data_IF_294528059458
#
_entry.id   IF_294528059458
#
_cell.length_a   1.000
_cell.length_b   1.000
_cell.length_c   1.000
_cell.angle_alpha   90.00
_cell.angle_beta   90.00
_cell.angle_gamma   90.00
#
_symmetry.space_group_name_H-M   'P 1'
#
loop_
_entity.id
_entity.type
_entity.pdbx_description
1 polymer ?
#
# COMPACT_ATOMS: atom_id res chain seq x y z
N UNK A 1 -2.89 -17.88 13.85
CA UNK A 1 -2.74 -16.48 14.22
C UNK A 1 -3.67 -16.01 13.26
N UNK A 2 -4.87 -16.61 12.76
CA UNK A 2 -5.89 -16.06 11.85
C UNK A 2 -6.57 -15.40 12.85
N UNK A 3 -7.00 -15.87 14.20
CA UNK A 3 -7.86 -15.37 14.91
C UNK A 3 -7.82 -13.90 15.26
N UNK A 4 -6.30 -13.80 15.50
CA UNK A 4 -6.18 -12.56 15.94
C UNK A 4 -5.83 -11.45 14.52
N UNK A 5 -5.90 -12.01 13.73
CA UNK A 5 -6.01 -11.25 12.41
C UNK A 5 -7.32 -10.44 11.91
N UNK A 6 -8.49 -11.33 11.94
CA UNK A 6 -9.70 -11.39 12.28
C UNK A 6 -10.13 -10.20 13.07
N UNK A 7 -9.65 -10.31 14.83
CA UNK A 7 -9.60 -9.44 15.61
C UNK A 7 -9.55 -7.93 15.47
N UNK A 8 -8.43 -8.26 15.28
CA UNK A 8 -7.55 -6.73 15.03
C UNK A 8 -8.32 -5.92 13.78
N UNK A 9 -8.73 -6.84 12.66
CA UNK A 9 -9.60 -5.89 11.39
C UNK A 9 -10.90 -5.82 11.69
N UNK A 10 -11.58 -6.46 12.39
CA UNK A 10 -12.67 -6.10 13.13
C UNK A 10 -12.36 -4.67 14.18
N UNK A 11 -11.77 -4.97 15.16
CA UNK A 11 -11.45 -3.47 15.85
C UNK A 11 -10.80 -2.30 15.20
N UNK A 12 -10.26 -2.21 14.18
CA UNK A 12 -9.98 -1.31 13.30
C UNK A 12 -10.68 -0.73 12.04
N UNK A 13 -11.85 -1.58 12.08
CA UNK A 13 -13.10 -1.41 10.96
C UNK A 13 -13.95 -0.47 11.80
N UNK A 14 -14.25 -1.08 13.25
CA UNK A 14 -15.08 -0.87 14.22
C UNK A 14 -14.89 0.98 14.61
N UNK A 15 -13.48 1.05 15.23
CA UNK A 15 -12.87 1.79 15.52
C UNK A 15 -12.88 3.46 14.65
N UNK A 16 -12.47 3.04 13.57
CA UNK A 16 -12.91 4.13 12.69
C UNK A 16 -14.16 4.62 12.18
N UNK A 17 -15.08 3.60 12.03
CA UNK A 17 -16.07 3.88 11.61
C UNK A 17 -17.18 4.96 12.49
N UNK A 18 -16.91 4.50 13.68
CA UNK A 18 -17.11 5.11 15.24
C UNK A 18 -16.21 6.88 14.87
N UNK A 19 -15.25 6.44 14.78
CA UNK A 19 -14.61 8.21 14.12
C UNK A 19 -14.99 9.10 13.12
N UNK A 20 -15.47 8.18 12.37
CA UNK A 20 -15.96 8.69 10.84
C UNK A 20 -17.90 9.53 11.12
N UNK A 21 -18.25 8.15 12.13
CA UNK A 21 -19.87 8.24 12.06
C UNK A 21 -19.66 10.26 13.54
N UNK A 22 -18.75 10.25 14.13
CA UNK A 22 -19.20 11.01 14.73
C UNK A 22 -18.23 12.67 14.74
N UNK A 23 -17.71 12.89 13.23
CA UNK A 23 -16.87 14.07 12.68
C UNK A 23 -17.40 13.98 11.05
N UNK A 24 -18.58 13.72 10.67
CA UNK A 24 -19.05 13.72 9.52
C UNK A 24 -18.56 13.49 7.95
N UNK A 25 -17.61 12.47 8.33
CA UNK A 25 -16.54 12.19 7.43
C UNK A 25 -17.49 10.87 5.95
N UNK A 26 -16.59 11.61 5.21
CA UNK A 26 -17.50 11.13 3.65
C UNK A 26 -17.54 9.60 3.26
N UNK A 27 -18.85 9.21 2.88
CA UNK A 27 -19.12 7.96 2.66
C UNK A 27 -17.77 7.08 1.69
N UNK A 28 -17.36 7.74 1.04
CA UNK A 28 -16.81 7.25 0.36
C UNK A 28 -15.21 6.57 0.88
N UNK A 29 -14.85 7.64 2.10
CA UNK A 29 -13.36 7.42 2.95
C UNK A 29 -14.03 5.69 3.93
N UNK A 30 -15.26 5.98 4.44
CA UNK A 30 -15.64 4.82 4.98
C UNK A 30 -15.56 3.37 3.97
N UNK A 31 -16.23 3.16 2.89
CA UNK A 31 -16.26 2.74 2.13
C UNK A 31 -14.66 2.03 1.79
N UNK A 32 -13.47 2.67 1.48
CA UNK A 32 -12.56 2.82 1.04
C UNK A 32 -11.70 1.80 2.62
N UNK A 33 -11.94 2.33 3.50
CA UNK A 33 -11.29 1.89 4.86
C UNK A 33 -11.82 0.57 4.95
N UNK A 34 -12.94 0.00 4.93
CA UNK A 34 -13.79 -1.30 4.87
C UNK A 34 -13.12 -2.36 4.07
N UNK A 35 -13.43 -1.71 2.79
CA UNK A 35 -12.58 -2.11 1.82
C UNK A 35 -11.28 -2.88 1.91
N UNK A 36 -10.59 -1.84 1.99
CA UNK A 36 -9.24 -2.15 1.78
C UNK A 36 -8.59 -2.84 3.26
N UNK A 37 -9.23 -2.97 4.43
CA UNK A 37 -9.49 -4.27 5.51
C UNK A 37 -9.56 -5.56 5.16
N UNK A 38 -10.93 -5.38 4.22
CA UNK A 38 -11.76 -6.70 3.71
C UNK A 38 -10.21 -7.51 3.16
N UNK A 39 -9.68 -6.94 1.75
CA UNK A 39 -9.16 -6.99 0.99
C UNK A 39 -7.80 -7.82 1.28
N UNK A 40 -6.83 -6.85 2.61
CA UNK A 40 -6.22 -7.36 3.10
C UNK A 40 -6.23 -8.43 4.07
N UNK A 41 -7.28 -8.70 4.64
CA UNK A 41 -7.63 -10.25 5.74
C UNK A 41 -7.91 -11.14 4.96
N UNK A 42 -8.37 -11.07 3.65
CA UNK A 42 -9.17 -12.17 2.34
C UNK A 42 -7.73 -12.52 1.52
N UNK A 43 -6.34 -11.92 1.87
CA UNK A 43 -5.17 -12.28 1.26
C UNK A 43 -4.50 -13.40 2.69
N UNK A 44 -4.62 -12.93 4.09
CA UNK A 44 -4.07 -13.59 5.04
C UNK A 44 -4.68 -14.40 5.48
N UNK A 45 -6.06 -14.68 4.93
CA UNK A 45 -7.02 -15.58 6.03
C UNK A 45 -8.12 -16.25 4.98
N UNK A 46 -8.23 -17.32 5.09
CA UNK A 46 -9.24 -17.76 3.89
C UNK A 46 -8.61 -18.63 2.91
N UNK A 47 -9.65 -19.42 2.00
CA UNK A 47 -9.61 -20.30 1.04
C UNK A 47 -8.80 -19.75 -0.01
N UNK A 48 -8.28 -18.38 -0.04
CA UNK A 48 -7.24 -17.64 -0.80
C UNK A 48 -5.92 -17.51 -0.51
N UNK A 49 -5.60 -17.52 0.89
CA UNK A 49 -4.64 -17.83 1.57
C UNK A 49 -3.87 -19.34 1.02
N UNK A 50 -4.72 -20.26 1.58
CA UNK A 50 -4.53 -21.61 0.94
C UNK A 50 -3.67 -21.88 -0.57
N UNK A 51 -4.77 -21.08 -1.48
CA UNK A 51 -4.35 -21.40 -3.22
C UNK A 51 -3.16 -20.71 -3.45
N UNK A 52 -3.12 -19.09 -2.17
CA UNK A 52 -1.93 -18.79 -2.66
C UNK A 52 -0.31 -19.64 -2.36
N UNK A 53 -0.49 -20.55 -1.47
CA UNK A 53 0.73 -21.29 -0.87
C UNK A 53 0.90 -22.67 -2.50
N UNK A 54 -0.24 -23.07 -3.35
CA UNK A 54 -0.25 -23.61 -4.15
C UNK A 54 0.04 -23.08 -5.92
N UNK A 55 -0.23 -22.01 -6.05
CA UNK A 55 -0.24 -21.71 -7.35
C UNK A 55 0.36 -20.01 -7.05
N UNK A 56 0.92 -20.26 -8.03
CA UNK A 56 1.86 -18.87 -7.99
C UNK A 56 0.94 -17.57 -8.58
N UNK A 57 -0.01 -17.91 -9.51
CA UNK A 57 -0.75 -16.99 -10.16
C UNK A 57 -1.88 -16.33 -9.07
N UNK A 58 -2.74 -17.18 -8.23
CA UNK A 58 -3.26 -16.59 -7.12
C UNK A 58 -2.26 -15.46 -6.03
N UNK A 59 -0.80 -16.70 -5.95
CA UNK A 59 0.16 -15.14 -5.49
C UNK A 59 -0.04 -14.06 -6.23
N UNK A 60 0.07 -14.09 -6.69
CA UNK A 60 -0.10 -12.52 -7.95
C UNK A 60 -1.08 -11.90 -7.48
N UNK A 61 -2.28 -12.35 -7.20
CA UNK A 61 -3.30 -11.68 -6.67
C UNK A 61 -3.65 -11.34 -5.84
N UNK A 62 -2.86 -12.39 -4.83
CA UNK A 62 -2.73 -11.87 -3.45
C UNK A 62 -1.27 -10.61 -3.17
N UNK A 63 -0.49 -10.54 -4.14
CA UNK A 63 0.73 -9.43 -3.76
C UNK A 63 -0.45 -8.02 -4.44
N UNK A 64 -0.87 -8.51 -5.43
CA UNK A 64 -1.64 -6.71 -5.84
C UNK A 64 -2.68 -6.09 -5.04
N UNK A 65 -3.27 -7.60 -4.34
CA UNK A 65 -4.84 -7.11 -3.26
C UNK A 65 -4.59 -6.61 -2.40
N UNK A 66 -2.90 -7.38 -1.31
CA UNK A 66 -2.68 -6.81 -0.36
C UNK A 66 -1.68 -5.53 -0.67
N UNK A 67 -0.57 -5.85 -1.21
CA UNK A 67 0.93 -4.82 -1.44
C UNK A 67 0.26 -3.58 -2.72
N UNK A 68 -0.39 -3.54 -2.96
CA UNK A 68 -1.08 -2.55 -4.03
C UNK A 68 -2.11 -1.86 -3.64
N UNK A 69 -3.43 -2.80 -3.73
CA UNK A 69 -4.95 -2.22 -3.92
C UNK A 69 -5.41 -2.13 -2.28
N UNK A 70 -5.29 -3.00 -1.65
CA UNK A 70 -5.53 -2.48 -0.01
C UNK A 70 -4.64 -1.13 0.57
N UNK A 71 -3.54 -1.01 0.41
CA UNK A 71 -2.50 0.19 0.78
C UNK A 71 -3.16 1.25 -0.30
N UNK A 72 -3.89 1.45 -1.35
CA UNK A 72 -4.38 2.51 -2.04
C UNK A 72 -5.95 2.83 -1.44
N UNK A 73 -6.99 2.06 -0.98
CA UNK A 73 -8.09 1.78 -0.80
C UNK A 73 -7.31 2.90 1.05
N UNK A 74 -6.68 2.22 1.69
CA UNK A 74 -6.43 2.51 3.08
C UNK A 74 -5.93 4.08 2.80
N UNK A 75 -5.07 4.80 2.06
CA UNK A 75 -4.35 6.00 1.70
C UNK A 75 -5.72 6.60 1.68
N UNK A 76 -6.71 6.74 0.90
CA UNK A 76 -7.80 7.57 0.03
C UNK A 76 -8.86 7.44 1.35
N UNK A 77 -8.74 6.41 2.33
CA UNK A 77 -9.67 7.48 3.27
C UNK A 77 -9.33 7.94 4.53
N UNK A 78 -7.90 8.66 4.61
CA UNK A 78 -6.92 9.64 5.08
C UNK A 78 -7.24 9.30 6.58
N UNK A 79 -6.94 7.98 7.19
CA UNK A 79 -6.76 7.55 8.08
C UNK A 79 -5.83 7.92 9.23
N UNK A 80 -4.94 9.23 9.01
CA UNK A 80 -4.13 9.55 10.07
C UNK A 80 -4.64 10.85 10.19
N UNK A 81 -5.62 11.62 9.24
CA UNK A 81 -6.35 12.85 8.72
C UNK A 81 -7.91 12.66 10.41
N UNK A 82 -8.05 11.35 10.00
CA UNK A 82 -9.13 11.10 11.24
C UNK A 82 -8.87 10.94 12.22
N UNK A 83 -7.67 10.08 12.66
CA UNK A 83 -7.12 10.21 13.78
C UNK A 83 -6.60 11.51 14.35
N UNK A 84 -5.79 12.31 14.04
CA UNK A 84 -5.89 13.66 14.23
C UNK A 84 -6.97 14.37 14.73
N UNK A 85 -8.06 14.19 14.02
CA UNK A 85 -9.38 15.12 14.35
C UNK A 85 -10.51 14.65 15.29
N UNK A 86 -9.62 13.22 15.91
CA UNK A 86 -10.61 12.56 16.74
C UNK A 86 -9.65 12.79 18.35
N UNK A 87 -8.39 12.39 17.96
CA UNK A 87 -7.55 12.71 18.94
C UNK A 87 -7.61 14.49 20.33
N UNK A 88 -7.61 14.17 21.70
CA UNK A 88 -7.91 15.52 22.14
C UNK A 88 -6.44 15.87 21.47
N UNK A 89 -6.37 16.78 22.01
CA UNK A 89 -4.76 17.74 21.46
C UNK A 89 -3.47 17.69 21.92
N UNK A 90 -3.76 17.01 23.20
CA UNK A 90 -2.37 16.52 24.00
C UNK A 90 -1.86 15.37 23.55
N UNK A 91 -2.73 14.43 22.52
CA UNK A 91 -2.13 13.37 22.40
C UNK A 91 -2.58 13.16 20.81
N UNK A 92 -2.99 14.25 19.91
CA UNK A 92 -2.85 14.50 18.41
C UNK A 92 -1.40 15.22 18.31
N UNK A 93 -1.07 16.58 19.44
CA UNK A 93 1.01 16.79 19.44
C UNK A 93 1.38 15.49 19.90
N UNK A 94 1.55 14.80 20.59
CA UNK A 94 2.77 13.42 20.57
C UNK A 94 2.16 12.82 19.21
N UNK A 95 1.53 12.53 18.49
CA UNK A 95 1.03 11.92 16.91
C UNK A 95 1.89 12.36 16.54
N UNK A 96 1.86 13.72 15.64
CA UNK A 96 2.86 14.95 15.44
C UNK A 96 3.64 14.76 15.88
N UNK A 97 4.15 14.95 16.61
CA UNK A 97 5.75 14.85 17.16
C UNK A 97 6.66 13.28 16.67
N UNK A 98 5.95 12.42 17.06
CA UNK A 98 6.36 11.06 16.43
C UNK A 98 6.53 11.29 14.99
N UNK A 99 5.56 11.87 14.52
CA UNK A 99 5.66 11.78 12.40
C UNK A 99 6.38 12.60 12.24
N UNK A 100 6.95 13.23 12.75
CA UNK A 100 7.92 14.35 12.48
C UNK A 100 9.39 14.20 13.21
N UNK A 101 9.42 12.88 13.69
CA UNK A 101 10.84 12.28 14.22
C UNK A 101 11.76 11.89 12.85
N UNK A 102 13.09 11.71 13.03
CA UNK A 102 14.08 11.84 11.99
C UNK A 102 13.75 10.52 11.11
N UNK A 103 13.33 9.73 11.88
CA UNK A 103 13.07 8.29 11.76
C UNK A 103 11.91 8.08 10.29
N UNK A 104 10.87 8.51 10.62
CA UNK A 104 9.37 8.78 9.82
C UNK A 104 9.44 9.40 8.67
N UNK A 105 10.93 10.55 9.05
CA UNK A 105 11.30 11.22 7.40
C UNK A 105 12.12 10.65 7.02
N UNK A 106 13.22 9.36 7.26
CA UNK A 106 13.99 8.93 6.21
C UNK A 106 13.33 7.66 5.74
N UNK A 107 12.21 7.02 6.01
CA UNK A 107 11.30 6.04 5.86
C UNK A 107 10.40 6.65 4.58
N UNK A 108 9.60 7.61 4.80
CA UNK A 108 8.66 8.58 4.22
C UNK A 108 9.61 9.49 2.85
N UNK A 109 10.63 9.10 2.85
CA UNK A 109 11.17 9.91 1.58
C UNK A 109 10.58 8.84 0.81
N UNK A 110 10.73 9.45 -0.82
CA UNK A 110 10.32 8.83 -2.00
C UNK A 110 10.62 7.75 -2.53
N UNK A 111 12.32 7.86 -2.21
CA UNK A 111 13.23 6.62 -2.55
C UNK A 111 13.14 5.47 -1.66
N UNK A 112 13.64 6.43 -0.63
CA UNK A 112 13.39 5.33 0.48
C UNK A 112 12.54 4.37 0.59
N UNK A 113 10.79 4.66 0.28
CA UNK A 113 9.80 4.47 0.15
C UNK A 113 9.50 3.37 -1.44
N UNK A 114 9.91 3.53 -2.41
CA UNK A 114 10.76 2.74 -3.81
C UNK A 114 11.69 2.12 -3.31
N UNK A 115 12.61 1.92 -2.71
CA UNK A 115 13.56 0.72 -2.06
C UNK A 115 12.98 0.10 -1.48
N UNK A 116 12.05 0.11 -0.06
CA UNK A 116 11.27 -0.68 0.64
C UNK A 116 10.31 -1.56 -0.19
N UNK A 117 9.09 -0.66 -1.41
CA UNK A 117 8.50 -1.93 -1.98
C UNK A 117 8.86 -2.40 -3.00
N UNK A 118 9.83 -1.97 -4.57
CA UNK A 118 9.96 -2.27 -5.72
C UNK A 118 11.83 -3.24 -4.84
N UNK A 119 12.17 -2.85 -4.35
CA UNK A 119 13.34 -3.41 -3.63
C UNK A 119 13.08 -4.72 -2.69
N UNK A 120 11.96 -4.92 -2.01
CA UNK A 120 11.61 -5.83 -1.28
C UNK A 120 10.66 -6.79 -2.21
N UNK A 121 10.28 -6.28 -3.32
CA UNK A 121 9.42 -7.40 -4.13
C UNK A 121 10.45 -8.22 -5.34
N UNK A 122 11.60 -7.27 -5.59
CA UNK A 122 12.98 -7.95 -6.17
C UNK A 122 13.30 -8.99 -5.40
N UNK A 123 13.56 -8.83 -4.22
CA UNK A 123 14.32 -9.09 -3.47
C UNK A 123 13.50 -10.66 -3.20
N UNK A 124 12.65 -10.42 -3.24
CA UNK A 124 11.56 -11.55 -3.02
C UNK A 124 11.70 -12.52 -3.90
N UNK A 125 11.08 -12.41 -5.15
CA UNK A 125 10.97 -12.98 -6.40
C UNK A 125 12.51 -13.20 -7.09
N UNK A 126 13.36 -12.59 -6.88
CA UNK A 126 15.22 -12.76 -7.49
C UNK A 126 15.82 -13.85 -6.46
N UNK A 127 15.44 -13.93 -5.31
CA UNK A 127 16.17 -14.96 -4.59
C UNK A 127 15.07 -15.77 -3.63
N UNK A 128 15.85 -16.96 -2.99
CA UNK A 128 15.19 -17.98 -2.58
C UNK A 128 13.63 -18.00 -1.37
N UNK A 129 14.02 -16.40 -1.11
CA UNK A 129 13.11 -16.17 -0.55
C UNK A 129 11.33 -16.41 -0.51
N UNK A 130 11.22 -16.13 -1.83
CA UNK A 130 9.85 -17.17 -2.36
C UNK A 130 9.78 -18.08 -2.26
N UNK A 131 10.65 -19.44 -2.03
CA UNK A 131 10.65 -20.37 -1.76
C UNK A 131 10.63 -21.17 -0.02
N UNK A 132 11.74 -20.11 0.26
CA UNK A 132 11.96 -20.12 1.90
C UNK A 132 10.28 -19.43 2.61
N UNK A 133 9.67 -18.32 1.89
CA UNK A 133 8.51 -17.99 3.28
C UNK A 133 6.92 -19.16 2.97
N UNK A 134 7.41 -20.38 1.71
CA UNK A 134 6.27 -21.18 1.90
C UNK A 134 6.74 -22.07 2.78
N UNK A 135 7.86 -22.40 3.17
CA UNK A 135 8.25 -23.31 4.38
C UNK A 135 8.21 -23.32 5.74
N UNK A 136 8.48 -21.66 5.83
CA UNK A 136 8.66 -20.83 7.56
C UNK A 136 7.34 -19.91 7.51
N UNK A 137 6.61 -20.41 8.12
CA UNK A 137 5.69 -19.69 8.95
C UNK A 137 5.40 -18.57 8.95
N UNK A 138 6.55 -18.42 9.91
CA UNK A 138 6.86 -16.82 10.55
C UNK A 138 7.23 -15.80 9.05
N UNK A 139 8.33 -16.51 8.40
CA UNK A 139 8.77 -15.59 7.47
C UNK A 139 7.39 -15.51 5.97
N UNK A 140 6.70 -16.22 6.54
CA UNK A 140 5.21 -16.01 5.39
C UNK A 140 4.33 -14.64 5.67
N UNK A 141 4.01 -14.62 6.97
CA UNK A 141 3.94 -13.07 7.80
C UNK A 141 4.58 -12.40 7.79
N UNK A 142 6.08 -12.16 7.83
CA UNK A 142 6.72 -11.41 7.71
C UNK A 142 6.93 -10.51 6.17
N UNK A 143 6.97 -11.29 5.41
CA UNK A 143 7.07 -10.69 4.00
C UNK A 143 5.59 -10.27 3.85
N UNK A 144 4.68 -11.14 4.02
CA UNK A 144 3.40 -9.92 3.91
C UNK A 144 2.91 -8.91 4.31
N UNK A 145 3.72 -8.68 5.85
CA UNK A 145 3.52 -7.91 6.77
C UNK A 145 4.34 -6.28 5.98
N UNK A 146 5.76 -7.33 5.85
CA UNK A 146 6.50 -5.83 4.69
C UNK A 146 5.99 -5.51 3.50
N UNK A 147 5.46 -6.72 2.88
CA UNK A 147 4.97 -5.82 1.33
C UNK A 147 3.69 -5.21 1.02
N UNK A 148 2.46 -5.15 2.68
CA UNK A 148 1.44 -4.53 2.98
C UNK A 148 2.50 -2.81 3.72
N UNK A 149 3.15 -2.93 4.58
CA UNK A 149 3.46 -2.00 5.29
C UNK A 149 4.49 -1.07 4.17
N UNK A 150 5.10 -1.72 2.98
CA UNK A 150 6.13 -1.10 1.91
C UNK A 150 4.97 -0.24 1.01
N UNK A 151 3.85 -1.19 0.69
CA UNK A 151 2.93 -0.69 0.01
C UNK A 151 2.23 0.71 0.15
N UNK A 152 1.86 0.47 1.49
CA UNK A 152 0.91 1.68 2.36
C UNK A 152 2.26 2.53 2.59
N UNK A 153 3.17 2.58 2.56
CA UNK A 153 4.23 3.64 2.41
C UNK A 153 4.25 4.56 1.25
N UNK A 154 4.76 3.86 0.66
CA UNK A 154 4.56 4.54 -0.83
C UNK A 154 3.90 4.71 -1.51
N UNK A 155 2.57 4.11 -1.39
CA UNK A 155 1.39 4.87 -1.43
C UNK A 155 0.91 6.20 -0.85
N UNK A 156 1.25 5.85 0.81
CA UNK A 156 0.95 7.41 1.45
C UNK A 156 1.65 8.27 0.70
N UNK A 157 3.25 8.43 0.59
CA UNK A 157 3.96 9.39 0.45
C UNK A 157 4.28 9.87 -1.31
N UNK A 158 3.40 8.78 -2.54
CA UNK A 158 3.15 9.24 -3.42
C UNK A 158 1.68 9.98 -3.59
N UNK A 159 0.72 9.64 -2.53
CA UNK A 159 -0.42 10.39 -2.99
C UNK A 159 -0.70 11.41 -1.57
N UNK A 160 0.23 11.87 -0.36
CA UNK A 160 0.48 12.58 0.26
C UNK A 160 -1.13 13.31 0.81
N UNK A 161 -1.89 11.88 0.91
CA UNK A 161 -3.79 12.36 1.61
C UNK A 161 -3.27 13.16 2.57
N UNK A 162 -2.83 11.66 3.79
CA UNK A 162 -2.53 12.90 5.03
C UNK A 162 -1.65 13.69 4.94
N UNK A 163 -1.69 14.66 6.23
CA UNK A 163 -0.52 15.73 6.58
C UNK A 163 0.85 15.02 6.51
N UNK A 164 1.67 15.59 5.82
CA UNK A 164 3.43 15.45 6.05
C UNK A 164 3.95 16.48 6.17
N UNK A 165 4.66 17.06 7.52
CA UNK A 165 5.52 17.94 7.23
C UNK A 165 6.15 18.91 6.25
N UNK A 166 6.33 18.02 5.19
CA UNK A 166 7.54 18.25 4.62
C UNK A 166 7.10 17.44 2.92
N UNK A 167 6.15 18.31 2.31
CA UNK A 167 5.72 17.22 1.09
C UNK A 167 6.69 17.50 0.03
N UNK A 168 7.00 16.93 -0.31
CA UNK A 168 8.05 16.33 -1.88
C UNK A 168 6.93 16.95 -3.06
N UNK A 169 8.32 17.65 -3.98
CA UNK A 169 7.72 18.48 -5.04
C UNK A 169 6.86 17.63 -6.26
N UNK A 170 5.78 17.71 -6.39
CA UNK A 170 4.96 17.09 -7.40
C UNK A 170 5.53 16.42 -8.67
N UNK A 171 6.50 16.94 -8.92
CA UNK A 171 8.07 16.70 -10.10
C UNK A 171 8.59 15.66 -9.60
N UNK A 172 9.27 15.61 -8.61
CA UNK A 172 10.08 15.03 -8.37
C UNK A 172 9.42 13.55 -7.59
N UNK A 173 7.92 13.69 -7.20
CA UNK A 173 7.33 12.58 -6.86
C UNK A 173 6.64 11.44 -8.03
N UNK A 174 6.82 12.64 -9.13
CA UNK A 174 6.44 11.34 -10.85
C UNK A 174 7.27 11.18 -10.92
N UNK A 175 9.10 12.21 -10.93
CA UNK A 175 9.88 10.85 -11.48
C UNK A 175 10.01 9.50 -10.77
N UNK A 176 10.03 9.77 -9.35
CA UNK A 176 9.74 8.31 -8.59
C UNK A 176 8.68 7.75 -9.09
N UNK A 177 7.68 8.01 -9.22
CA UNK A 177 6.73 6.90 -9.97
C UNK A 177 6.77 6.38 -11.09
N UNK A 178 7.28 7.34 -12.20
CA UNK A 178 7.40 6.34 -13.10
C UNK A 178 9.17 5.48 -13.01
N UNK A 179 9.62 5.37 -11.81
CA UNK A 179 10.94 5.04 -11.50
C UNK A 179 10.24 3.22 -11.08
N UNK A 180 9.36 3.55 -10.63
CA UNK A 180 8.58 2.76 -9.86
C UNK A 180 7.79 1.58 -10.49
N UNK A 181 7.03 2.23 -11.24
CA UNK A 181 6.17 1.65 -12.56
C UNK A 181 7.03 0.50 -13.52
N UNK A 182 8.65 1.57 -14.21
CA UNK A 182 9.46 0.89 -14.27
C UNK A 182 10.02 -0.88 -13.95
N UNK A 183 10.28 -0.19 -12.32
CA UNK A 183 11.35 -1.64 -11.96
C UNK A 183 9.87 -2.76 -11.56
N UNK A 184 8.67 -2.26 -11.35
CA UNK A 184 7.00 -3.34 -11.26
C UNK A 184 7.25 -4.21 -12.39
N UNK A 185 7.12 -3.08 -13.88
CA UNK A 185 6.84 -3.77 -15.37
C UNK A 185 7.88 -4.74 -15.99
N UNK A 186 9.11 -4.39 -15.41
CA UNK A 186 10.80 -5.06 -15.73
C UNK A 186 10.63 -6.52 -14.89
N UNK A 187 9.97 -6.31 -13.70
CA UNK A 187 10.36 -7.76 -12.84
C UNK A 187 8.97 -8.36 -13.34
N UNK A 188 7.98 -7.71 -13.65
CA UNK A 188 6.61 -8.71 -14.30
C UNK A 188 7.65 -9.51 -15.28
N UNK A 189 7.45 -8.78 -16.37
CA UNK A 189 8.68 -9.25 -17.89
C UNK A 189 9.15 -10.09 -17.17
N UNK A 190 10.18 -10.00 -16.22
CA UNK A 190 11.29 -10.94 -15.95
C UNK A 190 10.99 -12.16 -15.51
N UNK A 191 9.93 -12.67 -15.29
CA UNK A 191 9.62 -13.91 -15.25
C UNK A 191 9.36 -15.10 -16.67
N UNK A 192 9.19 -13.72 -17.20
CA UNK A 192 9.14 -14.95 -18.77
C UNK A 192 10.54 -15.94 -19.15
N UNK A 193 11.63 -15.10 -18.88
CA UNK A 193 13.32 -15.94 -19.30
C UNK A 193 13.66 -16.72 -18.18
N UNK A 194 12.87 -15.81 -16.38
CA UNK A 194 13.44 -16.45 -15.61
C UNK A 194 12.67 -16.44 -14.24
N UNK A 195 11.72 -17.38 -14.35
CA UNK A 195 10.66 -17.94 -13.60
C UNK A 195 11.10 -17.79 -11.88
N UNK A 196 10.51 -17.45 -10.85
CA UNK A 196 10.82 -17.26 -9.73
C UNK A 196 11.54 -18.97 -9.20
N UNK A 197 12.32 -19.05 -8.41
CA UNK A 197 12.69 -20.56 -8.00
C UNK A 197 11.31 -21.26 -7.42
N UNK A 198 11.00 -22.73 -8.09
CA UNK A 198 10.13 -23.83 -7.73
C UNK A 198 9.03 -23.65 -8.19
N UNK A 199 8.90 -22.35 -9.13
CA UNK A 199 7.49 -22.26 -10.03
C UNK A 199 7.81 -22.31 -11.36
N UNK A 200 6.83 -23.29 -12.17
CA UNK A 200 6.69 -23.81 -13.70
C UNK A 200 6.82 -22.48 -14.46
N UNK A 201 7.17 -22.70 -15.60
CA UNK A 201 7.64 -21.42 -16.45
C UNK A 201 5.79 -21.23 -17.25
N UNK A 202 4.47 -22.09 -17.05
CA UNK A 202 4.04 -21.75 -18.11
C UNK A 202 2.98 -20.73 -16.51
N UNK A 203 3.22 -21.03 -15.51
CA UNK A 203 2.56 -20.34 -14.18
C UNK A 203 3.01 -18.95 -14.11
N UNK A 204 4.30 -18.76 -14.21
CA UNK A 204 5.21 -17.62 -13.94
C UNK A 204 4.99 -17.04 -15.48
N UNK A 205 4.22 -17.10 -16.02
CA UNK A 205 4.01 -16.37 -17.23
C UNK A 205 2.52 -15.57 -17.23
N UNK A 206 2.20 -16.51 -16.77
CA UNK A 206 0.55 -16.44 -16.78
C UNK A 206 0.15 -15.32 -15.49
N UNK A 207 1.03 -15.51 -14.50
CA UNK A 207 1.47 -14.82 -13.40
C UNK A 207 1.88 -13.04 -13.64
N UNK A 208 2.95 -13.01 -14.70
CA UNK A 208 3.64 -12.12 -15.34
C UNK A 208 2.72 -11.55 -15.92
N UNK A 209 1.34 -11.49 -16.58
CA UNK A 209 0.71 -11.11 -17.09
C UNK A 209 -0.69 -10.64 -16.19
N UNK A 210 -0.57 -11.61 -14.84
CA UNK A 210 -1.59 -10.48 -13.83
C UNK A 210 -0.98 -9.64 -12.70
N UNK A 211 0.43 -9.81 -13.12
CA UNK A 211 1.06 -8.64 -11.99
C UNK A 211 1.15 -7.14 -13.06
N UNK A 212 1.49 -7.48 -14.80
CA UNK A 212 1.69 -6.85 -15.44
C UNK A 212 0.66 -5.61 -15.39
N UNK A 213 -0.71 -6.44 -15.64
CA UNK A 213 -1.80 -5.83 -16.14
C UNK A 213 -2.30 -5.26 -15.57
N UNK A 214 -2.99 -6.25 -13.67
CA UNK A 214 -3.10 -5.81 -12.67
C UNK A 214 -2.51 -4.52 -11.88
N UNK A 215 -1.40 -4.93 -11.85
CA UNK A 215 -0.45 -3.34 -11.56
C UNK A 215 -0.62 -2.12 -12.56
N UNK A 216 -0.51 -2.24 -13.47
CA UNK A 216 -1.00 -0.81 -14.54
C UNK A 216 -2.05 -0.07 -13.56
N UNK A 217 -3.00 -1.11 -13.94
CA UNK A 217 -4.34 -0.41 -13.18
C UNK A 217 -4.28 0.29 -11.91
N UNK A 218 -3.84 -0.29 -10.71
CA UNK A 218 -3.46 0.21 -9.75
C UNK A 218 -2.60 1.29 -9.69
N UNK A 219 -0.87 1.49 -10.65
CA UNK A 219 -0.42 2.74 -10.20
C UNK A 219 -1.05 3.95 -11.04
N UNK A 220 -1.80 3.10 -12.34
CA UNK A 220 -2.80 4.54 -13.03
C UNK A 220 -3.43 5.07 -12.22
N UNK A 221 -4.00 4.44 -11.82
CA UNK A 221 -5.11 5.09 -10.64
C UNK A 221 -4.53 5.99 -9.51
N UNK A 222 -3.19 5.13 -9.15
CA UNK A 222 -2.21 6.26 -8.29
C UNK A 222 -2.22 7.55 -9.07
N UNK A 223 -1.42 7.60 -10.05
CA UNK A 223 -1.04 8.56 -10.72
C UNK A 223 -2.14 9.47 -11.36
N UNK A 224 -3.49 9.41 -11.56
CA UNK A 224 -4.49 10.14 -12.29
C UNK A 224 -5.38 10.44 -10.53
N UNK A 225 -4.95 10.20 -8.78
CA UNK A 225 -5.61 10.88 -7.79
C UNK A 225 -4.31 11.32 -7.81
N UNK A 226 -3.10 11.24 -7.81
CA UNK A 226 -1.80 12.08 -7.50
C UNK A 226 -1.92 13.84 -8.41
N UNK A 227 -2.22 13.39 -9.93
CA UNK A 227 -2.67 14.38 -11.06
C UNK A 227 -3.88 15.31 -10.69
N UNK A 228 -5.08 14.77 -9.79
CA UNK A 228 -6.21 15.33 -10.01
C UNK A 228 -5.62 15.67 -8.35
N UNK A 229 -5.38 15.70 -7.18
CA UNK A 229 -4.63 16.72 -6.34
C UNK A 229 -3.81 18.04 -6.76
N UNK A 230 -2.83 17.55 -7.90
CA UNK A 230 -2.15 18.65 -8.05
C UNK A 230 -2.92 19.40 -8.84
N UNK A 231 -3.60 19.50 -10.18
CA UNK A 231 -4.05 20.42 -11.24
C UNK A 231 -6.11 20.87 -9.91
N UNK A 232 -5.89 20.21 -8.86
CA UNK A 232 -7.22 21.10 -7.58
C UNK A 232 -6.15 22.16 -7.14
N UNK A 233 -4.95 22.06 -6.58
CA UNK A 233 -3.86 22.75 -6.25
C UNK A 233 -3.20 24.14 -6.68
N UNK A 234 -3.31 23.94 -7.97
CA UNK A 234 -2.84 25.32 -8.99
C UNK A 234 -3.74 25.52 -9.20
N UNK A 235 -5.48 24.97 -9.10
CA UNK A 235 -6.29 26.22 -10.20
C UNK A 235 -6.27 27.50 -8.77
N UNK A 236 -6.58 28.61 -9.98
CA UNK A 236 -6.57 29.82 -9.50
C UNK A 236 -7.82 30.08 -9.13
N UNK A 237 -8.39 30.81 -7.44
CA UNK A 237 -9.41 30.63 -7.39
C UNK A 237 -9.53 30.31 -6.01
N UNK A 238 -8.86 29.35 -5.08
CA UNK A 238 -8.73 28.98 -3.91
C UNK A 238 -8.04 29.56 -2.61
N UNK A 239 -7.20 30.41 -3.22
CA UNK A 239 -6.32 31.18 -2.10
C UNK A 239 -6.77 32.73 -1.83
N UNK A 240 -8.07 32.89 -1.36
CA UNK A 240 -8.64 33.73 -0.17
C UNK A 240 -9.33 33.26 0.87
N UNK A 241 -9.47 33.55 1.83
CA UNK A 241 -10.16 33.54 3.26
C UNK A 241 -9.54 32.55 3.76
N UNK A 242 -8.35 32.86 4.76
CA UNK A 242 -8.03 32.26 5.94
C UNK A 242 -6.80 33.12 6.81
N UNK A 243 -7.55 34.62 6.93
CA UNK A 243 -6.69 35.03 8.03
C UNK A 243 -7.55 34.44 9.09
#
# INVERSE_FOLDING_TARGET
MDGLIIFSAVLLIGSYLYAAGRTGWSFLRMFSWVLGILLAVLVMVGPLAEQMQRNFISHMYGHLLLGMLSPLLLVLSAPMTLLLRTLPVKYARKVSQLMNSRYVQLISHPVTALLLNAGGLWLLYRTDLFMMMHHYTWLHYLIHFHIFAAGYLFTAVMVEIDPLRHPYSFKYRSIVMIVSIALHQILSKSFYPYPPAGVLPEQAQTGAMVMYYGGDIIELTIIFVMCLKWYRSVRPGKRQFAA
#
